data_IF_893139044491
#
_entry.id   IF_893139044491
#
_cell.length_a   1.000
_cell.length_b   1.000
_cell.length_c   1.000
_cell.angle_alpha   90.00
_cell.angle_beta   90.00
_cell.angle_gamma   90.00
#
_symmetry.space_group_name_H-M   'P 1'
#
loop_
_entity.id
_entity.type
_entity.pdbx_description
1 polymer ?
#
# COMPACT_ATOMS: atom_id res chain seq x y z
N UNK A 1 39.12 -14.89 -12.63
CA UNK A 1 38.07 -16.06 -12.20
C UNK A 1 38.51 -16.52 -11.09
N UNK A 2 38.29 -15.68 -9.66
CA UNK A 2 38.39 -16.69 -8.85
C UNK A 2 36.95 -16.64 -7.56
N UNK A 3 36.43 -17.65 -7.78
CA UNK A 3 35.83 -17.56 -6.45
C UNK A 3 35.70 -17.73 -5.50
N UNK A 4 35.75 -17.28 -4.43
CA UNK A 4 35.42 -17.44 -3.12
C UNK A 4 33.97 -18.04 -2.23
N UNK A 5 34.26 -19.28 -1.77
CA UNK A 5 32.62 -19.94 -0.72
C UNK A 5 33.62 -20.38 0.04
N UNK A 6 32.68 -21.34 0.82
CA UNK A 6 33.21 -20.78 2.77
C UNK A 6 33.16 -22.09 3.54
N UNK A 7 33.68 -22.13 4.59
CA UNK A 7 32.65 -22.50 5.90
C UNK A 7 33.47 -22.53 7.11
N UNK A 8 32.71 -22.55 8.04
CA UNK A 8 33.07 -22.80 9.60
C UNK A 8 34.24 -22.37 10.64
N UNK A 9 33.79 -21.44 11.04
CA UNK A 9 34.32 -21.75 12.97
C UNK A 9 32.97 -21.40 13.64
N UNK A 10 32.39 -22.39 14.14
CA UNK A 10 31.73 -21.62 15.58
C UNK A 10 32.42 -22.24 16.41
N UNK A 11 32.58 -21.03 17.40
CA UNK A 11 33.41 -21.03 18.85
C UNK A 11 32.12 -20.74 19.82
N UNK A 12 31.86 -21.72 20.99
CA UNK A 12 32.16 -22.77 21.95
C UNK A 12 32.09 -21.16 23.00
N UNK A 13 31.07 -22.42 24.09
CA UNK A 13 30.60 -22.29 25.36
C UNK A 13 31.90 -21.70 26.15
N UNK A 14 31.65 -20.95 26.81
CA UNK A 14 32.81 -20.59 27.98
C UNK A 14 31.54 -20.92 29.68
N UNK A 15 31.34 -22.17 29.63
CA UNK A 15 30.87 -22.70 31.11
C UNK A 15 32.10 -22.08 32.36
N UNK A 16 31.51 -20.98 33.14
CA UNK A 16 32.52 -20.71 34.61
C UNK A 16 31.89 -20.94 36.18
N UNK A 17 32.23 -21.96 36.26
CA UNK A 17 31.66 -22.27 37.44
C UNK A 17 32.46 -22.08 38.85
N UNK A 18 31.87 -21.11 39.82
CA UNK A 18 32.17 -21.39 41.01
C UNK A 18 31.60 -20.17 42.05
N UNK A 19 31.24 -20.29 43.43
CA UNK A 19 31.25 -21.71 44.08
C UNK A 19 30.64 -21.11 45.19
N UNK A 20 29.93 -22.06 46.27
CA UNK A 20 29.08 -22.32 47.42
C UNK A 20 29.73 -20.77 48.29
N UNK A 21 28.31 -20.68 48.77
CA UNK A 21 28.34 -19.81 50.27
C UNK A 21 26.96 -20.45 50.57
N UNK A 22 26.77 -21.07 52.23
CA UNK A 22 25.78 -21.05 52.76
C UNK A 22 25.38 -19.97 53.48
N UNK A 23 24.30 -19.25 53.63
CA UNK A 23 23.37 -18.42 54.92
C UNK A 23 22.36 -18.68 55.06
N UNK A 24 21.68 -19.43 55.59
CA UNK A 24 19.73 -19.49 55.55
C UNK A 24 19.97 -18.33 56.68
N UNK A 25 18.75 -17.36 55.69
CA UNK A 25 17.56 -16.39 56.07
C UNK A 25 16.11 -16.89 55.63
N UNK A 26 15.37 -17.29 56.09
CA UNK A 26 14.40 -17.82 56.04
C UNK A 26 13.79 -16.60 56.77
N UNK A 27 13.43 -15.68 55.65
CA UNK A 27 12.55 -14.34 56.29
C UNK A 27 11.45 -14.91 55.30
N UNK A 28 10.34 -15.54 55.83
CA UNK A 28 9.40 -15.93 55.84
C UNK A 28 8.92 -14.05 55.86
N UNK A 29 8.34 -13.49 54.87
CA UNK A 29 7.96 -12.31 54.68
C UNK A 29 6.68 -12.78 53.82
N UNK A 30 5.20 -12.93 54.87
CA UNK A 30 3.67 -13.01 54.31
C UNK A 30 3.60 -11.96 52.98
N UNK A 31 3.99 -12.22 51.72
CA UNK A 31 3.29 -12.15 50.83
C UNK A 31 1.73 -12.07 51.08
N UNK A 32 1.15 -10.49 50.68
CA UNK A 32 -0.32 -10.16 50.62
C UNK A 32 -0.50 -11.03 49.38
N UNK A 33 -1.48 -12.19 49.37
CA UNK A 33 -1.77 -12.73 48.33
C UNK A 33 -2.44 -11.55 47.86
N UNK A 34 -1.47 -10.63 46.61
CA UNK A 34 -2.41 -9.90 45.44
C UNK A 34 -3.71 -10.66 44.75
N UNK A 35 -4.76 -10.72 45.47
CA UNK A 35 -5.95 -10.70 44.54
C UNK A 35 -5.92 -10.11 43.59
N UNK A 36 -5.03 -10.85 41.85
CA UNK A 36 -5.00 -10.60 41.11
C UNK A 36 -6.56 -10.42 40.33
N UNK A 37 -6.71 -8.56 39.99
CA UNK A 37 -8.17 -8.56 39.33
C UNK A 37 -7.72 -9.37 37.92
N UNK A 38 -8.50 -10.28 37.56
CA UNK A 38 -8.72 -10.74 36.06
C UNK A 38 -9.16 -9.80 35.18
N UNK A 39 -8.24 -8.95 34.99
CA UNK A 39 -8.18 -8.03 33.91
C UNK A 39 -7.50 -6.74 33.88
N UNK A 40 -6.80 -6.41 35.15
CA UNK A 40 -5.76 -5.32 34.97
C UNK A 40 -4.30 -5.34 34.06
N UNK A 41 -3.98 -7.22 34.15
CA UNK A 41 -2.84 -7.22 33.24
C UNK A 41 -3.25 -7.42 32.24
N UNK A 42 -4.24 -7.64 31.40
CA UNK A 42 -4.94 -7.94 29.91
C UNK A 42 -5.08 -6.32 29.79
N UNK A 43 -5.43 -5.77 29.95
CA UNK A 43 -5.53 -3.96 29.49
C UNK A 43 -3.86 -3.04 29.54
N UNK A 44 -3.32 -3.62 30.16
CA UNK A 44 -1.97 -3.24 30.82
C UNK A 44 -0.89 -3.44 29.48
N UNK A 45 -0.78 -4.96 29.03
CA UNK A 45 -0.54 -5.67 27.64
C UNK A 45 -1.24 -5.16 26.68
N UNK A 46 -2.27 -4.87 26.48
CA UNK A 46 -3.12 -3.92 25.43
C UNK A 46 -2.35 -2.42 24.77
N UNK A 47 -2.42 -2.19 25.89
CA UNK A 47 -1.86 -0.47 26.44
C UNK A 47 -0.43 -0.49 25.61
N UNK A 48 0.53 -1.38 25.99
CA UNK A 48 2.00 -1.36 25.47
C UNK A 48 2.26 -1.45 23.97
N UNK A 49 1.00 -2.82 23.71
CA UNK A 49 0.64 -3.60 22.20
C UNK A 49 0.58 -1.83 21.56
N UNK A 50 -0.40 -1.34 21.80
CA UNK A 50 -0.87 -0.26 20.74
C UNK A 50 0.44 1.07 20.93
N UNK A 51 1.03 1.61 22.26
CA UNK A 51 2.10 2.49 22.40
C UNK A 51 3.50 2.27 21.05
N UNK A 52 3.83 0.44 21.34
CA UNK A 52 4.65 0.07 20.26
C UNK A 52 4.20 -0.08 18.96
N UNK A 53 2.99 0.12 18.53
CA UNK A 53 2.73 -0.22 17.68
C UNK A 53 2.55 1.68 17.00
N UNK A 54 2.31 2.50 17.34
CA UNK A 54 2.59 4.30 17.33
C UNK A 54 3.70 4.64 17.14
N UNK A 55 5.07 4.16 18.32
CA UNK A 55 6.06 4.08 18.06
C UNK A 55 6.76 3.41 16.67
N UNK A 56 6.54 2.44 16.25
CA UNK A 56 6.78 2.00 15.07
C UNK A 56 6.59 2.39 13.82
N UNK A 57 5.33 3.27 13.74
CA UNK A 57 4.79 4.02 12.88
C UNK A 57 5.38 5.11 12.73
N UNK A 58 5.75 6.34 14.09
CA UNK A 58 6.49 7.15 14.03
C UNK A 58 7.86 7.04 13.29
N UNK A 59 8.58 5.67 13.78
CA UNK A 59 9.98 5.22 12.71
C UNK A 59 9.59 5.47 11.31
N UNK A 60 8.94 4.57 11.02
CA UNK A 60 8.17 4.31 9.51
C UNK A 60 8.24 5.61 9.13
N UNK A 61 7.66 6.67 9.92
CA UNK A 61 7.34 8.34 9.21
C UNK A 61 8.74 8.91 8.86
N UNK A 62 9.29 9.05 10.21
CA UNK A 62 10.49 10.12 10.42
C UNK A 62 12.20 8.80 9.30
N UNK A 63 12.02 7.37 8.58
CA UNK A 63 12.17 7.04 7.75
C UNK A 63 12.12 7.89 6.48
N UNK A 64 10.86 7.67 6.30
CA UNK A 64 9.98 8.29 4.69
C UNK A 64 10.66 9.42 4.95
N UNK A 65 10.19 10.86 5.86
CA UNK A 65 11.18 12.05 5.62
C UNK A 65 12.26 12.10 5.71
N UNK A 66 13.43 11.49 6.04
CA UNK A 66 14.86 11.17 5.64
C UNK A 66 14.87 10.92 4.21
N UNK A 67 14.17 9.51 3.44
CA UNK A 67 14.34 9.45 2.04
C UNK A 67 14.17 10.60 1.15
N UNK A 68 12.89 11.22 1.57
CA UNK A 68 12.07 12.59 1.40
C UNK A 68 13.67 13.60 0.92
N UNK A 69 14.26 14.07 2.40
CA UNK A 69 15.54 14.57 2.25
C UNK A 69 16.47 14.33 1.35
N UNK A 70 17.02 13.13 1.86
CA UNK A 70 18.20 12.59 0.50
C UNK A 70 18.14 12.73 -0.44
N UNK A 71 16.66 12.61 -1.57
CA UNK A 71 16.29 12.78 -2.54
C UNK A 71 16.33 14.46 -2.69
N UNK A 72 16.03 15.44 -2.38
CA UNK A 72 16.04 16.67 -2.34
C UNK A 72 17.64 17.13 -2.58
N UNK A 73 18.56 16.41 -1.73
CA UNK A 73 19.75 17.11 -1.48
C UNK A 73 20.24 16.62 -2.73
N UNK A 74 20.01 14.90 -3.29
CA UNK A 74 20.55 14.41 -4.69
C UNK A 74 20.24 15.41 -5.97
N UNK A 75 18.89 15.97 -5.59
CA UNK A 75 18.22 16.84 -6.93
C UNK A 75 19.06 18.01 -6.94
N UNK A 76 19.49 18.76 -5.95
CA UNK A 76 20.27 20.05 -5.72
C UNK A 76 21.79 19.91 -6.22
N UNK A 77 22.43 18.69 -5.64
CA UNK A 77 23.46 18.24 -6.31
C UNK A 77 23.58 17.82 -7.84
N UNK A 78 22.18 17.44 -8.61
CA UNK A 78 21.92 17.08 -9.85
C UNK A 78 22.07 18.36 -10.71
N UNK A 79 21.28 19.40 -10.03
CA UNK A 79 20.98 20.66 -10.58
C UNK A 79 22.30 21.82 -10.58
N UNK A 80 22.85 21.49 -9.39
CA UNK A 80 24.18 22.36 -9.59
C UNK A 80 25.13 21.79 -10.56
N UNK A 81 25.09 20.06 -10.79
CA UNK A 81 26.15 19.67 -11.92
C UNK A 81 25.89 20.07 -13.18
N UNK A 82 24.48 19.82 -13.45
CA UNK A 82 24.14 20.53 -14.48
C UNK A 82 24.24 21.66 -15.15
N UNK A 83 24.31 22.64 -14.06
CA UNK A 83 24.66 24.16 -14.45
C UNK A 83 26.07 24.06 -14.42
N UNK A 84 27.21 23.37 -14.08
CA UNK A 84 28.39 22.99 -14.19
C UNK A 84 28.52 22.26 -16.00
N UNK A 85 27.86 21.63 -16.23
CA UNK A 85 27.88 20.90 -17.31
C UNK A 85 27.93 21.81 -18.58
N UNK A 86 27.14 23.25 -18.69
CA UNK A 86 26.78 23.84 -19.57
C UNK A 86 27.89 25.02 -19.91
N UNK A 87 29.08 24.85 -18.91
CA UNK A 87 30.39 25.75 -19.12
C UNK A 87 31.79 24.35 -19.76
N UNK A 88 31.03 23.35 -19.97
CA UNK A 88 32.20 22.44 -20.47
C UNK A 88 32.12 22.25 -22.43
N UNK A 89 32.59 22.24 -22.69
CA UNK A 89 33.05 21.72 -24.20
C UNK A 89 32.07 20.20 -24.65
N UNK A 90 32.49 19.13 -24.23
CA UNK A 90 31.03 17.86 -24.22
C UNK A 90 30.20 18.24 -23.02
N UNK A 91 29.05 19.30 -23.25
CA UNK A 91 27.88 18.98 -22.67
C UNK A 91 27.13 17.90 -22.69
N UNK A 92 26.98 17.46 -23.78
CA UNK A 92 26.38 16.20 -23.62
C UNK A 92 26.56 14.85 -22.80
N UNK A 93 27.79 14.23 -23.08
CA UNK A 93 28.44 13.62 -22.33
C UNK A 93 28.20 13.88 -20.80
N UNK A 94 28.92 15.38 -20.43
CA UNK A 94 28.35 15.58 -18.64
C UNK A 94 27.30 15.82 -18.44
N UNK A 95 26.04 15.64 -19.09
CA UNK A 95 24.42 15.99 -18.48
C UNK A 95 24.56 14.60 -18.57
N UNK A 96 25.12 13.68 -19.49
CA UNK A 96 24.43 12.52 -19.55
C UNK A 96 25.16 11.86 -18.00
N UNK A 97 26.66 12.08 -17.65
CA UNK A 97 26.90 11.52 -16.39
C UNK A 97 26.63 12.11 -14.94
N UNK A 98 26.08 13.11 -15.26
CA UNK A 98 25.50 13.94 -14.17
C UNK A 98 23.90 13.33 -13.63
N UNK A 99 23.16 12.93 -14.78
CA UNK A 99 21.92 12.26 -14.21
C UNK A 99 22.57 10.77 -14.57
N UNK A 100 23.53 10.11 -14.68
CA UNK A 100 23.77 8.51 -14.20
C UNK A 100 24.26 8.75 -12.62
N UNK A 101 24.90 9.68 -12.18
CA UNK A 101 25.66 9.85 -10.37
C UNK A 101 24.21 10.18 -9.83
N UNK A 102 23.11 10.84 -10.41
CA UNK A 102 21.66 11.48 -9.63
C UNK A 102 20.84 9.74 -9.56
N UNK A 103 20.77 9.23 -10.71
CA UNK A 103 20.30 7.81 -10.58
C UNK A 103 21.19 6.91 -9.34
N UNK A 104 22.55 7.13 -9.64
CA UNK A 104 22.85 6.11 -8.56
C UNK A 104 23.01 5.95 -7.41
N UNK A 105 23.00 7.27 -6.97
CA UNK A 105 23.00 8.03 -5.51
C UNK A 105 21.07 7.70 -5.18
N UNK A 106 19.99 7.98 -5.98
CA UNK A 106 18.72 7.23 -5.70
C UNK A 106 18.40 5.94 -5.61
N UNK A 107 19.10 5.36 -5.99
CA UNK A 107 19.10 3.49 -6.46
C UNK A 107 18.74 2.61 -4.89
N UNK A 108 19.64 2.92 -4.04
CA UNK A 108 19.57 2.95 -2.33
C UNK A 108 18.49 3.47 -2.27
N UNK A 109 18.01 4.80 -2.33
CA UNK A 109 16.98 5.02 -1.19
C UNK A 109 15.45 4.90 -1.67
N UNK A 110 15.64 4.30 -3.21
CA UNK A 110 14.71 3.51 -3.94
C UNK A 110 14.11 2.14 -3.08
N UNK A 111 15.60 1.10 -3.03
CA UNK A 111 15.29 -0.19 -2.72
C UNK A 111 14.76 -0.06 -1.17
N UNK A 112 15.30 1.13 -0.37
CA UNK A 112 14.58 1.39 0.97
C UNK A 112 13.66 1.62 1.17
N UNK A 113 12.88 2.04 0.37
CA UNK A 113 11.52 2.81 -0.08
C UNK A 113 10.66 1.49 -0.09
N UNK A 114 11.22 0.67 -0.88
CA UNK A 114 10.71 -0.36 -1.60
C UNK A 114 10.42 -1.60 -0.40
N UNK A 115 11.48 -1.93 0.49
CA UNK A 115 11.50 -2.48 1.83
C UNK A 115 10.43 -2.17 2.91
N UNK A 116 10.62 -0.86 2.95
CA UNK A 116 9.39 -0.23 4.25
C UNK A 116 7.85 -0.33 3.75
N UNK A 117 7.89 -0.12 1.92
CA UNK A 117 6.80 -0.79 1.62
C UNK A 117 5.68 -2.17 1.27
N UNK A 118 6.71 -2.66 1.45
CA UNK A 118 6.58 -4.29 1.75
C UNK A 118 5.91 -4.66 3.24
N UNK A 119 7.04 -4.07 4.28
CA UNK A 119 6.20 -4.70 5.52
C UNK A 119 5.26 -3.59 5.93
N UNK A 120 4.66 -2.25 5.57
CA UNK A 120 3.77 -2.14 5.37
C UNK A 120 2.19 -2.77 4.59
N UNK A 121 2.75 -3.04 3.77
CA UNK A 121 1.96 -4.61 2.96
C UNK A 121 1.96 -5.54 3.96
N UNK A 122 2.45 -6.08 4.37
CA UNK A 122 2.10 -6.94 5.23
C UNK A 122 1.62 -6.66 6.29
N UNK A 123 1.71 -5.55 6.91
CA UNK A 123 1.34 -5.34 8.02
C UNK A 123 -0.56 -4.88 7.74
N UNK A 124 -0.77 -4.22 6.87
CA UNK A 124 -1.95 -4.16 6.31
C UNK A 124 -2.79 -5.76 5.80
N UNK A 125 -2.19 -6.67 5.28
CA UNK A 125 -2.78 -7.54 4.82
C UNK A 125 -2.93 -8.69 6.26
N UNK A 126 -1.86 -8.80 7.06
CA UNK A 126 -2.32 -8.92 8.88
C UNK A 126 -3.43 -8.49 9.42
N UNK A 127 -3.61 -7.03 9.42
CA UNK A 127 -4.58 -6.48 9.87
C UNK A 127 -5.88 -6.70 9.29
N UNK A 128 -6.39 -7.09 7.99
CA UNK A 128 -7.26 -7.49 7.05
C UNK A 128 -7.86 -8.10 7.44
N UNK A 129 -6.71 -9.53 7.48
CA UNK A 129 -6.90 -10.89 8.30
C UNK A 129 -7.41 -10.93 9.66
N UNK A 130 -7.21 -10.14 10.30
CA UNK A 130 -7.44 -10.43 11.95
C UNK A 130 -9.06 -10.09 11.61
N UNK A 131 -9.58 -8.34 10.81
CA UNK A 131 -10.74 -8.08 11.15
C UNK A 131 -11.61 -8.83 10.05
N UNK A 132 -11.23 -9.77 9.07
CA UNK A 132 -11.61 -11.11 8.22
C UNK A 132 -12.28 -12.06 9.72
N UNK A 133 -11.52 -12.03 10.20
CA UNK A 133 -11.73 -13.84 11.33
C UNK A 133 -12.64 -13.12 12.59
N UNK A 134 -12.71 -11.48 12.58
CA UNK A 134 -13.22 -10.85 14.00
C UNK A 134 -14.82 -11.06 12.98
N UNK A 135 -15.08 -10.62 11.91
CA UNK A 135 -16.26 -10.77 11.55
C UNK A 135 -16.99 -11.57 11.16
N UNK A 136 -16.04 -12.63 10.63
CA UNK A 136 -16.41 -13.80 10.90
C UNK A 136 -16.81 -14.69 11.84
N UNK A 137 -15.97 -14.77 13.23
CA UNK A 137 -16.27 -14.75 14.95
C UNK A 137 -17.81 -14.20 14.93
N UNK A 138 -17.98 -12.71 14.41
CA UNK A 138 -19.21 -12.02 15.29
C UNK A 138 -20.17 -12.44 14.49
N UNK A 139 -19.82 -12.97 12.80
CA UNK A 139 -21.67 -13.68 12.57
C UNK A 139 -21.70 -14.73 12.54
N UNK A 140 -20.70 -15.62 13.19
CA UNK A 140 -20.46 -16.70 13.70
C UNK A 140 -21.32 -17.33 15.07
N UNK A 141 -21.47 -16.16 16.19
CA UNK A 141 -21.68 -15.79 16.93
C UNK A 141 -22.84 -15.53 17.10
N UNK A 142 -23.70 -14.69 16.23
CA UNK A 142 -24.87 -14.88 15.67
C UNK A 142 -25.06 -15.62 15.21
N UNK A 143 -26.37 -16.59 15.87
CA UNK A 143 -26.66 -17.77 15.33
C UNK A 143 -27.77 -17.31 13.91
N UNK A 144 -27.24 -17.63 12.80
CA UNK A 144 -27.90 -17.81 11.81
C UNK A 144 -29.50 -18.87 12.05
N UNK A 145 -30.65 -17.91 12.23
CA UNK A 145 -31.35 -18.69 12.55
C UNK A 145 -31.73 -19.31 10.93
N UNK A 146 -30.87 -20.27 10.80
CA UNK A 146 -31.39 -20.88 9.86
C UNK A 146 -33.13 -21.49 10.27
N UNK A 147 -33.95 -20.23 9.61
CA UNK A 147 -35.50 -20.80 9.14
C UNK A 147 -35.22 -22.29 8.26
N UNK A 148 -35.04 -23.29 9.09
CA UNK A 148 -35.61 -24.47 8.53
C UNK A 148 -36.84 -24.20 8.23
N UNK A 149 -37.06 -24.37 6.64
CA UNK A 149 -38.58 -24.45 6.33
C UNK A 149 -39.28 -25.98 6.82
N UNK A 150 -39.45 -25.52 7.83
CA UNK A 150 -40.42 -26.79 8.66
C UNK A 150 -41.75 -26.95 7.43
N UNK A 151 -41.16 -28.19 6.29
CA UNK A 151 -42.31 -28.57 5.41
C UNK A 151 -43.43 -29.49 6.32
N UNK A 152 -43.73 -28.45 7.18
CA UNK A 152 -45.00 -28.86 8.17
C UNK A 152 -46.46 -28.29 7.29
N UNK A 153 -46.97 -28.88 6.28
CA UNK A 153 -48.16 -29.04 5.64
C UNK A 153 -48.96 -29.43 6.32
N UNK A 154 -49.92 -28.76 6.94
CA UNK A 154 -51.44 -28.91 7.39
C UNK A 154 -51.54 -29.14 8.72
N UNK A 155 -51.53 -28.12 9.49
CA UNK A 155 -52.99 -27.96 11.01
C UNK A 155 -52.42 -26.89 11.69
N UNK A 156 -53.42 -25.97 12.18
CA UNK A 156 -52.98 -24.94 12.95
C UNK A 156 -53.25 -25.76 14.42
N UNK A 157 -52.18 -25.10 15.17
CA UNK A 157 -52.50 -25.90 16.75
C UNK A 157 -52.99 -24.79 17.47
N UNK A 158 -54.32 -25.31 18.60
CA UNK A 158 -54.72 -24.89 19.59
C UNK A 158 -54.57 -24.08 20.67
N UNK A 159 -54.27 -22.93 21.29
CA UNK A 159 -53.37 -22.67 22.31
C UNK A 159 -54.22 -22.85 24.07
N UNK A 160 -53.57 -23.97 24.57
CA UNK A 160 -53.70 -24.60 26.31
C UNK A 160 -52.87 -24.54 26.35
N UNK A 161 -51.83 -24.14 26.86
CA UNK A 161 -50.55 -24.35 27.79
C UNK A 161 -50.21 -23.32 28.69
N UNK A 162 -49.72 -23.73 29.60
CA UNK A 162 -49.21 -22.60 30.87
C UNK A 162 -47.70 -22.34 30.13
N UNK A 163 -47.33 -21.35 28.93
CA UNK A 163 -46.28 -20.99 28.54
C UNK A 163 -46.28 -20.91 26.71
N UNK A 164 -47.40 -20.37 26.69
CA UNK A 164 -47.90 -19.44 25.68
C UNK A 164 -46.92 -17.84 25.86
N UNK A 165 -46.34 -18.18 24.53
CA UNK A 165 -45.35 -16.86 24.27
C UNK A 165 -46.63 -15.50 23.77
N UNK A 166 -46.49 -14.22 24.43
CA UNK A 166 -47.40 -12.83 23.96
C UNK A 166 -47.99 -13.17 22.91
N UNK A 167 -49.11 -12.76 22.28
CA UNK A 167 -49.36 -12.56 20.94
C UNK A 167 -48.33 -11.41 20.00
N UNK A 168 -47.55 -12.12 19.16
CA UNK A 168 -46.63 -11.02 18.52
C UNK A 168 -47.54 -10.38 17.47
N UNK A 169 -47.90 -9.03 17.72
CA UNK A 169 -48.68 -8.60 16.55
C UNK A 169 -47.89 -8.72 15.10
N UNK A 170 -48.38 -9.74 14.18
CA UNK A 170 -47.98 -10.12 13.12
C UNK A 170 -48.01 -9.38 12.00
N UNK A 171 -49.10 -8.47 11.65
CA UNK A 171 -49.25 -7.40 11.01
C UNK A 171 -48.16 -6.19 11.17
N UNK A 172 -47.68 -5.71 12.73
CA UNK A 172 -46.89 -5.06 13.07
C UNK A 172 -45.13 -5.62 12.03
N UNK A 173 -44.61 -7.05 12.57
CA UNK A 173 -43.99 -7.30 11.70
C UNK A 173 -43.96 -7.39 10.44
N UNK A 174 -44.86 -7.88 9.98
CA UNK A 174 -44.99 -7.92 8.21
C UNK A 174 -44.23 -6.37 7.66
N UNK A 175 -45.18 -5.16 8.81
CA UNK A 175 -45.11 -4.12 8.16
C UNK A 175 -43.55 -3.18 7.97
N UNK A 176 -43.05 -3.76 9.47
CA UNK A 176 -41.52 -3.72 9.63
C UNK A 176 -40.78 -4.37 8.59
N UNK A 177 -40.90 -5.41 8.45
CA UNK A 177 -40.23 -6.92 7.58
C UNK A 177 -40.21 -5.72 5.89
N UNK A 178 -41.85 -5.39 5.38
CA UNK A 178 -42.07 -4.36 4.39
C UNK A 178 -41.07 -3.63 4.21
N UNK A 179 -41.08 -2.35 5.32
CA UNK A 179 -40.47 -1.26 5.07
C UNK A 179 -39.10 -1.11 5.10
N UNK A 180 -38.54 -2.25 5.92
CA UNK A 180 -36.92 -2.86 5.88
C UNK A 180 -36.12 -2.91 4.19
N UNK A 181 -37.24 -4.19 3.97
CA UNK A 181 -36.91 -4.75 2.20
C UNK A 181 -37.35 -3.23 1.32
N UNK A 182 -38.04 -2.28 1.72
CA UNK A 182 -38.16 -1.14 0.58
C UNK A 182 -36.90 -0.50 0.56
N UNK A 183 -36.36 -0.50 1.96
CA UNK A 183 -34.95 0.51 2.20
C UNK A 183 -33.81 0.20 1.79
N UNK A 184 -33.83 -1.45 1.85
CA UNK A 184 -32.67 -2.33 1.19
C UNK A 184 -32.74 -1.97 -0.22
N UNK A 185 -34.10 -1.93 -1.00
CA UNK A 185 -34.22 -2.22 -2.18
C UNK A 185 -33.78 -0.84 -2.95
N UNK A 186 -33.95 0.32 -2.34
CA UNK A 186 -33.46 1.72 -2.76
C UNK A 186 -32.19 1.81 -2.15
N UNK A 187 -31.58 2.05 -1.22
CA UNK A 187 -30.02 1.82 -0.89
C UNK A 187 -29.27 1.21 -2.15
N UNK A 188 -29.82 -0.04 -2.77
CA UNK A 188 -29.14 -0.84 -3.68
C UNK A 188 -29.39 0.08 -4.81
N UNK A 189 -30.60 0.27 -5.01
CA UNK A 189 -30.99 1.49 -6.54
C UNK A 189 -29.54 2.83 -6.34
N UNK A 190 -29.60 3.01 -4.94
CA UNK A 190 -28.31 4.02 -4.77
C UNK A 190 -27.57 4.24 -5.17
N UNK A 191 -26.72 2.30 -4.59
CA UNK A 191 -25.44 2.62 -4.87
C UNK A 191 -25.06 2.00 -6.41
N UNK A 192 -26.24 1.13 -7.15
CA UNK A 192 -26.28 0.67 -8.90
C UNK A 192 -25.83 2.66 -9.39
N UNK A 193 -27.01 3.48 -9.15
CA UNK A 193 -26.95 4.81 -9.63
C UNK A 193 -25.45 5.42 -9.43
N UNK A 194 -24.96 5.48 -8.59
CA UNK A 194 -24.02 6.40 -7.74
C UNK A 194 -22.43 5.08 -8.63
N UNK A 195 -22.67 3.64 -8.98
CA UNK A 195 -21.61 3.14 -9.88
C UNK A 195 -21.51 3.73 -11.50
N UNK A 196 -22.95 3.57 -11.71
CA UNK A 196 -22.87 3.71 -13.02
C UNK A 196 -22.33 4.84 -13.68
N UNK A 197 -22.66 6.43 -12.64
CA UNK A 197 -22.30 7.49 -13.00
C UNK A 197 -20.99 7.67 -12.58
N UNK A 198 -20.09 7.12 -11.87
CA UNK A 198 -19.03 6.85 -11.46
C UNK A 198 -18.33 5.98 -12.77
N UNK A 199 -18.60 5.45 -13.28
CA UNK A 199 -18.02 4.69 -14.53
C UNK A 199 -18.39 5.66 -15.60
N UNK A 200 -19.33 6.14 -15.72
CA UNK A 200 -19.99 7.07 -17.26
C UNK A 200 -18.48 7.95 -17.28
N UNK A 201 -18.66 8.89 -16.01
CA UNK A 201 -17.46 9.87 -15.72
C UNK A 201 -15.90 9.35 -16.21
N UNK A 202 -16.26 8.00 -15.70
CA UNK A 202 -14.39 7.93 -15.68
C UNK A 202 -14.19 6.72 -17.55
N UNK A 203 -15.77 6.72 -18.27
CA UNK A 203 -15.36 6.73 -19.43
C UNK A 203 -15.20 7.93 -20.52
N UNK A 204 -15.78 9.08 -20.09
CA UNK A 204 -16.42 10.53 -20.36
C UNK A 204 -14.32 10.46 -20.24
N UNK A 205 -13.54 10.74 -19.38
CA UNK A 205 -12.68 11.10 -18.82
C UNK A 205 -11.66 9.96 -19.82
N UNK A 206 -11.77 8.70 -20.13
CA UNK A 206 -10.73 8.11 -21.30
C UNK A 206 -10.87 8.30 -22.60
N UNK A 207 -12.25 8.60 -22.71
CA UNK A 207 -12.92 9.23 -24.20
C UNK A 207 -11.62 10.49 -24.82
N UNK A 208 -11.82 11.73 -23.53
CA UNK A 208 -11.57 12.67 -23.74
C UNK A 208 -9.91 13.07 -24.16
N UNK A 209 -9.22 11.83 -23.16
CA UNK A 209 -7.74 11.83 -23.34
C UNK A 209 -7.38 10.99 -24.66
N UNK A 210 -8.22 10.16 -25.12
CA UNK A 210 -7.81 9.58 -26.31
C UNK A 210 -8.33 10.33 -27.53
N UNK A 211 -9.21 11.13 -27.41
CA UNK A 211 -9.49 12.40 -28.43
C UNK A 211 -8.31 13.52 -28.68
N UNK A 212 -7.73 13.63 -27.04
CA UNK A 212 -6.21 14.73 -27.56
C UNK A 212 -4.85 14.10 -27.58
N UNK A 213 -5.33 12.89 -27.28
CA UNK A 213 -3.67 11.89 -27.63
C UNK A 213 -4.01 11.42 -29.28
N UNK A 214 -4.76 11.70 -29.78
CA UNK A 214 -4.87 11.51 -31.35
C UNK A 214 -4.80 12.92 -32.17
N UNK A 215 -4.93 13.78 -31.71
CA UNK A 215 -5.48 15.11 -31.70
C UNK A 215 -3.37 15.42 -31.66
N UNK A 216 -2.46 15.21 -30.85
CA UNK A 216 -1.61 15.71 -30.26
C UNK A 216 -1.20 14.75 -31.79
N UNK A 217 -0.65 13.88 -32.01
CA UNK A 217 -0.56 12.74 -32.58
C UNK A 217 -0.27 13.53 -34.60
N UNK A 218 -1.29 13.55 -34.57
CA UNK A 218 -1.89 14.07 -36.10
C UNK A 218 -1.04 15.73 -36.10
N UNK A 219 -1.16 16.83 -35.16
CA UNK A 219 -0.26 18.17 -35.12
C UNK A 219 1.42 17.48 -35.33
N UNK A 220 1.57 16.51 -34.40
CA UNK A 220 3.11 16.03 -34.52
C UNK A 220 3.40 15.38 -35.84
N UNK A 221 2.96 14.68 -36.68
CA UNK A 221 2.36 14.16 -37.88
C UNK A 221 2.50 15.50 -39.16
N UNK A 222 1.94 16.64 -38.85
CA UNK A 222 2.03 17.70 -40.09
C UNK A 222 3.17 18.75 -39.38
N UNK A 223 3.49 18.61 -38.44
CA UNK A 223 4.74 19.83 -38.17
C UNK A 223 6.24 18.76 -38.53
N UNK A 224 6.45 17.40 -38.45
CA UNK A 224 7.22 16.69 -38.98
C UNK A 224 7.47 16.88 -40.08
N UNK A 225 6.47 16.80 -41.03
CA UNK A 225 6.22 17.08 -42.03
C UNK A 225 6.53 17.92 -42.78
N UNK A 226 6.50 19.37 -42.62
CA UNK A 226 6.31 20.59 -42.50
C UNK A 226 8.28 21.23 -42.24
N UNK A 227 8.32 20.71 -41.03
CA UNK A 227 9.77 20.37 -40.91
C UNK A 227 10.72 19.96 -42.01
N UNK A 228 10.36 18.84 -42.37
CA UNK A 228 11.46 17.74 -43.56
C UNK A 228 10.81 18.97 -44.99
N UNK A 229 9.82 19.61 -45.09
CA UNK A 229 9.46 20.12 -45.89
C UNK A 229 10.68 21.24 -46.19
N UNK A 230 10.23 22.12 -45.30
CA UNK A 230 11.28 23.49 -44.79
C UNK A 230 12.61 23.01 -45.20
N UNK A 231 13.33 22.14 -44.52
CA UNK A 231 14.83 21.25 -44.63
C UNK A 231 15.03 21.20 -45.98
N UNK A 232 14.61 20.47 -46.80
CA UNK A 232 14.33 20.52 -47.95
C UNK A 232 14.71 21.32 -49.33
N UNK A 233 13.10 22.45 -49.01
CA UNK A 233 13.98 23.41 -49.66
C UNK A 233 14.89 24.60 -48.83
N UNK A 234 15.45 24.53 -47.84
CA UNK A 234 16.95 25.00 -47.84
C UNK A 234 17.80 24.74 -47.91
N UNK A 235 17.69 23.50 -48.04
CA UNK A 235 19.03 22.66 -49.05
C UNK A 235 19.26 23.50 -50.10
N UNK A 236 17.86 23.15 -50.86
CA UNK A 236 17.52 23.50 -52.42
C UNK A 236 18.41 24.74 -52.63
N UNK A 237 18.14 25.86 -51.60
CA UNK A 237 18.34 27.11 -52.00
C UNK A 237 20.05 27.40 -51.52
N UNK A 238 20.09 26.96 -50.33
CA UNK A 238 22.12 27.03 -49.92
C UNK A 238 22.78 26.48 -51.60
N UNK A 239 22.23 25.74 -51.74
CA UNK A 239 23.32 24.99 -52.83
C UNK A 239 24.49 23.76 -52.49
N UNK A 240 25.24 23.23 -53.42
CA UNK A 240 25.94 22.38 -52.53
C UNK A 240 27.55 23.00 -52.02
N UNK A 241 27.37 23.60 -51.13
CA UNK A 241 28.45 24.50 -49.96
C UNK A 241 29.50 23.55 -49.63
N UNK A 242 29.80 22.76 -50.17
CA UNK A 242 31.47 22.31 -49.91
C UNK A 242 31.90 21.52 -51.52
N UNK A 243 33.15 21.83 -51.66
CA UNK A 243 34.01 21.34 -52.63
C UNK A 243 34.05 19.52 -52.24
N UNK A 244 34.01 18.61 -53.06
CA UNK A 244 34.15 17.13 -53.05
C UNK A 244 35.65 17.48 -52.64
N UNK A 245 35.41 15.59 -51.12
CA UNK A 245 36.59 15.68 -50.80
C UNK A 245 38.05 15.44 -51.11
N UNK A 246 39.17 15.20 -50.63
CA UNK A 246 39.86 15.40 -52.10
C UNK A 246 40.17 13.96 -52.02
N UNK A 247 40.64 13.15 -53.01
CA UNK A 247 41.03 12.14 -53.54
C UNK A 247 41.82 11.30 -52.89
N UNK A 248 41.94 10.08 -51.96
CA UNK A 248 43.32 9.94 -51.21
C UNK A 248 44.49 9.22 -52.09
N UNK A 249 45.38 10.37 -51.46
CA UNK A 249 46.68 9.76 -51.90
C UNK A 249 47.18 8.31 -52.49
N UNK A 250 47.82 8.66 -53.46
CA UNK A 250 48.42 6.97 -53.49
C UNK A 250 49.34 6.35 -52.94
#
# INVERSE_FOLDING_TARGET
MKMPTPFAQLTSLRFTALALTPIAAVWVLCAPANAQVPGEGQQTQKAAAQQQREQLLKEHEAERAEIVRQRALIEQQHVAEDKLCYQKFSVEGCLADAREKARLRDVPLRARELELNDIERKERATTKLKDIEDKKAKNAAVPMKAQKRDDAGKNPPSPTGVGAKPPVDEQAVQAQRQSEAQQRASKQADYQRRHDQSRAHADQGREEREAKATAAREAKLKEAADHKARALKQAQERGKTSAPLPAPAP
#
